data_IF_035788621316
#
_entry.id   IF_035788621316
#
_cell.length_a   1.000
_cell.length_b   1.000
_cell.length_c   1.000
_cell.angle_alpha   90.00
_cell.angle_beta   90.00
_cell.angle_gamma   90.00
#
_symmetry.space_group_name_H-M   'P 1'
#
loop_
_entity.id
_entity.type
_entity.pdbx_description
1 polymer ?
#
# COMPACT_ATOMS: atom_id res chain seq x y z
N UNK A 1 33.78 20.13 13.56
CA UNK A 1 32.75 19.55 14.08
C UNK A 1 31.88 19.67 13.41
N UNK A 2 31.01 18.74 12.95
CA UNK A 2 30.03 18.40 12.22
C UNK A 2 28.52 18.93 12.74
N UNK A 3 28.08 19.18 12.13
CA UNK A 3 26.21 19.06 13.13
C UNK A 3 25.47 18.14 12.92
N UNK A 4 25.36 17.28 13.73
CA UNK A 4 24.55 16.00 13.65
C UNK A 4 22.57 16.35 13.22
N UNK A 5 22.54 16.46 12.24
CA UNK A 5 21.47 17.16 11.57
C UNK A 5 20.64 16.84 10.38
N UNK A 6 22.00 15.69 9.55
CA UNK A 6 20.88 15.16 8.43
C UNK A 6 20.33 13.70 8.91
N UNK A 7 19.22 14.01 8.76
CA UNK A 7 18.50 12.20 8.68
C UNK A 7 19.05 11.20 7.92
N UNK A 8 19.49 9.99 8.60
CA UNK A 8 20.10 9.13 7.47
C UNK A 8 19.37 8.79 6.61
N UNK A 9 19.96 8.74 5.23
CA UNK A 9 20.22 8.53 4.03
C UNK A 9 19.22 6.54 3.85
N UNK A 10 17.95 6.54 3.49
CA UNK A 10 17.38 5.81 3.59
C UNK A 10 18.18 4.69 2.81
N UNK A 11 18.31 3.26 3.17
CA UNK A 11 19.38 2.26 2.72
C UNK A 11 18.50 1.75 1.80
N UNK A 12 19.45 1.03 0.70
CA UNK A 12 18.23 0.33 -0.54
C UNK A 12 17.33 -0.93 0.00
N UNK A 13 17.55 -1.29 1.09
CA UNK A 13 16.48 -1.83 1.62
C UNK A 13 15.26 -0.79 2.17
N UNK A 14 15.67 -0.05 2.82
CA UNK A 14 14.29 1.11 3.05
C UNK A 14 13.11 1.41 1.73
N UNK A 15 14.19 1.49 0.34
CA UNK A 15 13.58 1.59 -0.70
C UNK A 15 13.07 0.90 -1.67
N UNK A 16 13.40 0.01 -1.43
CA UNK A 16 12.84 -1.29 -2.18
C UNK A 16 11.59 -1.94 -1.45
N UNK A 17 11.12 -1.69 0.26
CA UNK A 17 10.25 -1.84 1.12
C UNK A 17 9.16 -0.63 0.62
N UNK A 18 9.94 0.51 0.41
CA UNK A 18 8.75 1.69 0.55
C UNK A 18 7.89 1.25 -1.13
N UNK A 19 8.74 0.99 -1.92
CA UNK A 19 8.38 0.95 -3.21
C UNK A 19 7.19 -0.17 -3.19
N UNK A 20 8.01 -1.78 -2.83
CA UNK A 20 6.84 -2.92 -2.78
C UNK A 20 5.93 -2.41 -2.16
N UNK A 21 5.54 -1.63 -0.49
CA UNK A 21 5.01 -1.52 -0.18
C UNK A 21 3.67 -0.68 -0.76
N UNK A 22 3.87 0.56 -1.75
CA UNK A 22 3.51 1.51 -2.39
C UNK A 22 2.54 1.33 -3.58
N UNK A 23 3.53 0.74 -4.23
CA UNK A 23 2.91 -0.22 -5.16
C UNK A 23 2.18 -1.56 -4.96
N UNK A 24 2.28 -2.77 -4.37
CA UNK A 24 1.21 -3.93 -3.98
C UNK A 24 0.37 -3.20 -3.30
N UNK A 25 -0.25 -2.42 -2.43
CA UNK A 25 -1.26 -1.74 -1.62
C UNK A 25 -1.93 -0.91 -2.39
N UNK A 26 -1.41 -0.71 -3.57
CA UNK A 26 -2.49 -0.01 -4.95
C UNK A 26 -2.95 -0.67 -5.44
N UNK A 27 -2.26 -1.79 -6.03
CA UNK A 27 -2.64 -2.54 -7.03
C UNK A 27 -3.34 -4.03 -6.14
N UNK A 28 -3.34 -4.08 -4.88
CA UNK A 28 -4.30 -4.86 -4.38
C UNK A 28 -5.81 -4.46 -4.15
N UNK A 29 -6.06 -3.32 -3.79
CA UNK A 29 -7.04 -2.25 -3.68
C UNK A 29 -7.85 -2.13 -5.33
N UNK A 30 -7.32 -2.12 -6.01
CA UNK A 30 -7.63 -1.65 -7.13
C UNK A 30 -8.33 -3.38 -8.25
N UNK A 31 -7.67 -4.53 -7.73
CA UNK A 31 -7.30 -5.18 -8.07
C UNK A 31 -8.62 -6.55 -7.72
N UNK A 32 -9.32 -5.89 -5.94
CA UNK A 32 -9.98 -7.00 -5.46
C UNK A 32 -11.59 -5.92 -5.78
N UNK A 33 -11.42 -4.48 -5.92
CA UNK A 33 -12.53 -4.32 -6.40
C UNK A 33 -13.07 -3.96 -7.45
N UNK A 34 -12.30 -4.36 -8.46
CA UNK A 34 -12.43 -4.85 -9.95
C UNK A 34 -13.15 -6.01 -9.35
N UNK A 35 -12.36 -6.94 -8.51
CA UNK A 35 -13.44 -8.65 -8.37
C UNK A 35 -14.67 -8.28 -7.81
N UNK A 36 -14.63 -7.49 -6.77
CA UNK A 36 -16.01 -7.08 -6.07
C UNK A 36 -17.50 -6.94 -7.49
N UNK A 37 -16.78 -5.56 -8.39
CA UNK A 37 -17.28 -4.95 -9.47
C UNK A 37 -17.75 -6.46 -10.47
N UNK A 38 -17.10 -7.38 -10.76
CA UNK A 38 -17.28 -8.01 -11.70
C UNK A 38 -18.28 -9.53 -11.05
N UNK A 39 -17.91 -9.29 -9.81
CA UNK A 39 -19.20 -10.34 -9.05
C UNK A 39 -20.83 -9.34 -8.85
N UNK A 40 -20.67 -8.30 -8.93
CA UNK A 40 -21.77 -7.51 -8.95
C UNK A 40 -22.60 -8.17 -7.35
N UNK A 41 -23.92 -7.36 -6.96
CA UNK A 41 -23.95 -8.13 -5.80
C UNK A 41 -24.09 -9.40 -4.80
N UNK A 42 -23.59 -10.21 -5.49
CA UNK A 42 -23.19 -11.44 -4.76
C UNK A 42 -21.82 -11.52 -4.08
N UNK A 43 -20.94 -10.42 -4.69
CA UNK A 43 -20.11 -9.77 -4.60
C UNK A 43 -19.64 -9.36 -2.58
N UNK A 44 -20.59 -8.96 -2.28
CA UNK A 44 -20.78 -8.49 -1.47
C UNK A 44 -21.19 -9.14 0.01
N UNK A 45 -21.39 -10.56 -0.33
CA UNK A 45 -22.13 -11.52 0.71
C UNK A 45 -21.34 -12.77 1.32
N UNK A 46 -21.59 -13.45 2.24
CA UNK A 46 -20.80 -14.49 2.43
C UNK A 46 -20.57 -15.55 1.58
N UNK A 47 -21.08 -16.03 0.87
CA UNK A 47 -21.09 -16.98 0.13
C UNK A 47 -20.06 -16.63 -0.95
N UNK A 48 -19.68 -15.57 -1.26
CA UNK A 48 -18.60 -15.23 -2.84
C UNK A 48 -17.39 -15.03 -1.37
N UNK A 49 -17.45 -14.90 -0.51
CA UNK A 49 -16.29 -14.33 0.46
C UNK A 49 -15.07 -12.96 0.08
N UNK A 50 -15.92 -13.06 -1.52
CA UNK A 50 -14.88 -12.03 -2.06
C UNK A 50 -14.44 -10.61 -1.18
N UNK A 51 -15.92 -10.06 -0.77
CA UNK A 51 -15.14 -8.79 0.52
C UNK A 51 -14.59 -9.06 1.12
N UNK A 52 -14.29 -9.94 1.40
CA UNK A 52 -13.43 -9.80 2.59
C UNK A 52 -11.31 -9.32 2.34
N UNK A 53 -11.41 -9.61 1.09
CA UNK A 53 -10.44 -9.15 0.26
C UNK A 53 -9.94 -7.59 0.30
N UNK A 54 -11.37 -7.15 0.29
CA UNK A 54 -11.26 -5.33 -0.10
C UNK A 54 -11.00 -4.85 1.25
N UNK A 55 -11.86 -5.73 2.63
CA UNK A 55 -11.41 -5.36 3.65
C UNK A 55 -10.21 -5.13 4.07
N UNK A 56 -9.69 -6.58 3.64
CA UNK A 56 -8.16 -6.84 3.93
C UNK A 56 -6.97 -5.70 3.28
N UNK A 57 -7.94 -5.41 1.93
CA UNK A 57 -6.32 -4.74 0.93
C UNK A 57 -6.18 -3.21 1.83
N UNK A 58 -7.82 -2.69 1.90
CA UNK A 58 -7.50 -1.34 2.55
C UNK A 58 -7.11 -1.20 3.94
N UNK A 59 -7.36 -2.04 4.73
CA UNK A 59 -6.58 -2.33 5.93
C UNK A 59 -4.94 -2.42 5.41
N UNK A 60 -4.49 -3.07 4.91
CA UNK A 60 -3.01 -3.13 4.32
C UNK A 60 -2.96 -1.98 4.09
N UNK A 61 -3.27 -1.08 3.40
CA UNK A 61 -3.35 -0.02 2.83
C UNK A 61 -3.19 0.96 3.58
N UNK A 62 -3.53 1.39 5.08
CA UNK A 62 -3.67 1.81 6.03
C UNK A 62 -2.61 1.61 6.79
N UNK A 63 -1.85 0.64 6.88
CA UNK A 63 -1.33 0.04 8.09
C UNK A 63 0.17 0.50 7.58
N UNK A 64 1.56 0.86 8.56
CA UNK A 64 2.46 0.84 8.11
C UNK A 64 2.98 1.89 6.91
N UNK A 65 1.43 2.96 7.02
CA UNK A 65 2.16 4.42 6.19
C UNK A 65 1.19 3.97 4.78
N UNK A 66 0.56 4.97 4.43
CA UNK A 66 -0.24 5.28 3.49
C UNK A 66 1.05 5.05 1.55
N UNK A 67 0.44 4.57 0.66
CA UNK A 67 0.77 4.32 -0.36
C UNK A 67 1.59 5.64 -1.35
N UNK A 68 0.73 6.62 -0.34
CA UNK A 68 1.19 7.98 -1.06
C UNK A 68 2.14 8.32 -0.12
N UNK A 69 1.99 8.65 0.94
CA UNK A 69 3.36 8.41 2.23
C UNK A 69 4.79 7.75 1.84
N UNK A 70 4.60 6.74 1.54
CA UNK A 70 5.93 5.89 0.99
C UNK A 70 6.36 6.70 -0.61
N UNK A 71 5.32 6.87 -1.12
CA UNK A 71 5.79 7.26 -2.66
C UNK A 71 6.30 8.83 -2.73
N UNK A 72 6.03 9.69 -1.26
CA UNK A 72 6.43 11.29 -0.89
C UNK A 72 7.93 10.77 -0.42
N UNK A 73 8.17 9.85 0.08
CA UNK A 73 9.58 9.48 0.98
C UNK A 73 10.58 9.15 0.15
N UNK A 74 10.01 8.48 -1.03
CA UNK A 74 11.15 7.70 -2.24
C UNK A 74 11.30 9.44 -2.84
N UNK A 75 10.51 10.10 -3.18
CA UNK A 75 10.84 11.53 -4.23
C UNK A 75 11.50 12.09 -3.48
N UNK A 76 11.89 12.43 -2.02
CA UNK A 76 12.92 13.01 -1.50
C UNK A 76 13.79 12.53 -1.06
N UNK A 77 14.10 11.84 -2.33
CA UNK A 77 15.82 10.94 -2.23
C UNK A 77 16.07 11.34 -4.02
N UNK A 78 15.10 11.49 -4.87
CA UNK A 78 16.06 12.07 -5.95
C UNK A 78 15.72 13.17 -6.30
#
# INVERSE_FOLDING_TARGET
MRWPGAAPEASEADVAVAMAKSYACGAAVEVVGKALQLHGGIGYTWESGIHVYLKRAVFNRSLFGSPAAHRQHLAQRY
#
